data_IF_508172235185
#
_entry.id   IF_508172235185
#
_cell.length_a   1.000
_cell.length_b   1.000
_cell.length_c   1.000
_cell.angle_alpha   90.00
_cell.angle_beta   90.00
_cell.angle_gamma   90.00
#
_symmetry.space_group_name_H-M   'P 1'
#
loop_
_entity.id
_entity.type
_entity.pdbx_description
1 polymer ?
#
# COMPACT_ATOMS: atom_id res chain seq x y z
N UNK A 1 27.97 31.58 -14.47
CA UNK A 1 29.00 31.66 -15.04
C UNK A 1 29.54 33.07 -15.57
N UNK A 2 30.85 33.83 -15.02
CA UNK A 2 30.79 34.87 -15.94
C UNK A 2 32.16 35.06 -16.74
N UNK A 3 31.83 34.36 -18.16
CA UNK A 3 32.65 34.41 -19.18
C UNK A 3 33.73 35.50 -19.47
N UNK A 4 32.95 37.07 -18.65
CA UNK A 4 34.16 38.03 -18.84
C UNK A 4 35.34 37.94 -18.21
N UNK A 5 35.52 37.35 -16.61
CA UNK A 5 36.76 36.98 -16.18
C UNK A 5 37.48 36.05 -16.53
N UNK A 6 37.17 34.85 -18.16
CA UNK A 6 37.34 33.75 -18.45
C UNK A 6 38.80 34.28 -19.28
N UNK A 7 38.23 35.19 -20.01
CA UNK A 7 39.26 35.73 -21.33
C UNK A 7 40.36 36.98 -20.82
N UNK A 8 41.61 37.07 -21.13
CA UNK A 8 42.67 37.76 -20.78
C UNK A 8 42.60 39.47 -21.07
N UNK A 9 42.49 40.44 -20.65
CA UNK A 9 42.23 41.88 -21.03
C UNK A 9 42.68 42.18 -22.66
N UNK A 10 43.83 41.45 -23.11
CA UNK A 10 44.58 41.75 -24.18
C UNK A 10 43.79 41.11 -25.25
N UNK A 11 43.35 40.04 -24.79
CA UNK A 11 42.46 39.67 -26.18
C UNK A 11 40.78 40.56 -26.36
N UNK A 12 40.34 40.72 -24.82
CA UNK A 12 38.81 41.87 -25.20
C UNK A 12 39.57 43.22 -25.81
N UNK A 13 40.44 43.61 -25.72
CA UNK A 13 41.22 44.50 -26.41
C UNK A 13 41.10 44.54 -28.17
N UNK A 14 41.44 43.42 -28.38
CA UNK A 14 41.54 43.11 -30.00
C UNK A 14 39.80 42.26 -30.22
N UNK A 15 39.56 41.80 -29.36
CA UNK A 15 38.22 41.32 -30.08
C UNK A 15 36.87 41.61 -29.00
N UNK A 16 36.37 42.94 -28.96
CA UNK A 16 35.28 43.34 -27.71
C UNK A 16 34.37 42.35 -27.64
N UNK A 17 34.24 41.81 -28.52
CA UNK A 17 32.33 41.24 -28.53
C UNK A 17 32.60 39.56 -28.58
N UNK A 18 34.10 39.05 -28.07
CA UNK A 18 34.31 37.85 -27.81
C UNK A 18 33.88 36.97 -26.59
N UNK A 19 32.74 37.93 -26.14
CA UNK A 19 32.22 37.16 -24.46
C UNK A 19 30.77 37.09 -24.82
N UNK A 20 30.63 37.79 -25.30
CA UNK A 20 29.08 37.69 -26.48
C UNK A 20 28.53 36.55 -27.10
N UNK A 21 30.12 36.56 -28.52
CA UNK A 21 30.21 35.28 -28.96
C UNK A 21 30.23 34.36 -28.66
N UNK A 22 30.98 34.28 -27.44
CA UNK A 22 31.25 33.03 -26.28
C UNK A 22 30.13 32.29 -25.60
N UNK A 23 29.51 33.23 -24.95
CA UNK A 23 28.00 32.91 -24.64
C UNK A 23 26.81 32.70 -25.88
N UNK A 24 27.09 33.29 -26.89
CA UNK A 24 26.01 32.73 -27.86
C UNK A 24 26.49 31.24 -28.44
N UNK A 25 27.90 31.21 -28.45
CA UNK A 25 27.98 29.47 -29.19
C UNK A 25 27.62 28.63 -27.83
N UNK A 26 28.06 29.26 -26.18
CA UNK A 26 27.70 28.03 -25.71
C UNK A 26 25.90 27.61 -25.23
N UNK A 27 25.36 29.04 -25.46
CA UNK A 27 23.81 28.54 -25.63
C UNK A 27 23.41 27.67 -26.75
N UNK A 28 23.64 28.11 -28.15
CA UNK A 28 23.40 26.99 -29.41
C UNK A 28 24.04 25.75 -28.82
N UNK A 29 24.93 25.60 -28.15
CA UNK A 29 25.56 24.15 -27.67
C UNK A 29 24.37 23.62 -26.69
N UNK A 30 24.24 24.26 -25.66
CA UNK A 30 23.29 23.57 -24.73
C UNK A 30 21.65 23.61 -25.09
N UNK A 31 21.04 24.44 -26.37
CA UNK A 31 20.29 23.94 -26.98
C UNK A 31 20.17 22.96 -27.12
N UNK A 32 21.26 23.01 -28.46
CA UNK A 32 21.45 21.11 -29.35
C UNK A 32 21.53 20.29 -28.32
N UNK A 33 22.51 20.25 -27.39
CA UNK A 33 22.32 19.13 -26.49
C UNK A 33 21.41 18.62 -25.54
N UNK A 34 20.02 19.96 -25.57
CA UNK A 34 18.76 19.52 -24.98
C UNK A 34 18.14 18.66 -25.69
N UNK A 35 18.17 19.25 -27.07
CA UNK A 35 17.06 18.64 -28.17
C UNK A 35 17.97 17.39 -28.34
N UNK A 36 18.84 17.13 -28.07
CA UNK A 36 19.49 15.40 -28.55
C UNK A 36 19.27 15.17 -27.37
N UNK A 37 19.13 15.38 -25.97
CA UNK A 37 18.64 14.66 -25.03
C UNK A 37 17.12 14.24 -25.07
N UNK A 38 16.56 15.16 -25.40
CA UNK A 38 15.09 14.66 -25.51
C UNK A 38 14.50 13.92 -27.06
N UNK A 39 15.54 13.80 -27.77
CA UNK A 39 15.75 12.81 -29.19
C UNK A 39 15.68 11.48 -28.50
N UNK A 40 17.27 11.44 -27.98
CA UNK A 40 17.79 10.09 -27.41
C UNK A 40 16.01 9.47 -26.02
N UNK A 41 15.56 10.34 -25.05
CA UNK A 41 15.17 9.80 -24.42
C UNK A 41 13.26 9.52 -25.36
N UNK A 42 12.97 10.29 -26.41
CA UNK A 42 11.55 9.92 -26.81
C UNK A 42 12.23 8.06 -27.85
N UNK A 43 13.08 8.11 -28.27
CA UNK A 43 13.95 7.11 -28.62
C UNK A 43 13.74 6.14 -27.98
N UNK A 44 13.91 6.25 -26.16
CA UNK A 44 13.88 4.99 -25.44
C UNK A 44 13.00 5.28 -24.79
N UNK A 45 11.83 5.80 -24.85
CA UNK A 45 10.51 5.66 -24.28
C UNK A 45 9.76 4.57 -25.56
N UNK A 46 10.01 5.23 -26.85
CA UNK A 46 8.89 4.57 -28.07
C UNK A 46 10.02 2.79 -27.82
N UNK A 47 10.91 2.95 -27.77
CA UNK A 47 11.40 1.29 -27.54
C UNK A 47 10.93 0.26 -26.40
N UNK A 48 10.86 1.53 -25.52
CA UNK A 48 10.21 0.49 -24.05
C UNK A 48 8.48 0.39 -24.24
N UNK A 49 7.70 1.27 -24.97
CA UNK A 49 6.62 0.96 -25.26
C UNK A 49 6.16 -0.22 -26.26
N UNK A 50 7.10 -0.20 -27.27
CA UNK A 50 7.08 -1.49 -28.20
C UNK A 50 7.03 -2.32 -27.28
N UNK A 51 7.86 -2.95 -26.64
CA UNK A 51 8.26 -3.97 -25.75
C UNK A 51 7.28 -4.15 -24.59
N UNK A 52 6.82 -3.07 -24.12
CA UNK A 52 5.39 -3.31 -22.81
C UNK A 52 4.42 -3.71 -23.82
N UNK A 53 3.90 -3.34 -25.00
CA UNK A 53 2.97 -3.50 -25.77
C UNK A 53 2.99 -4.86 -26.02
N UNK A 54 4.23 -5.15 -26.55
CA UNK A 54 4.36 -7.38 -27.25
C UNK A 54 4.18 -7.77 -25.74
N UNK A 55 4.56 -7.48 -24.67
CA UNK A 55 4.19 -7.82 -22.99
C UNK A 55 3.07 -8.37 -22.62
N UNK A 56 2.10 -6.96 -22.88
CA UNK A 56 0.92 -6.80 -22.68
C UNK A 56 0.22 -8.24 -23.28
N UNK A 57 0.11 -7.70 -24.82
CA UNK A 57 -0.30 -8.83 -25.41
C UNK A 57 0.18 -9.97 -24.98
N UNK A 58 1.03 -11.00 -25.30
CA UNK A 58 1.32 -11.94 -24.59
C UNK A 58 0.68 -12.25 -23.33
N UNK A 59 0.50 -11.48 -22.05
CA UNK A 59 0.43 -11.68 -21.54
C UNK A 59 -1.44 -12.23 -21.46
N UNK A 60 -1.66 -11.02 -21.57
CA UNK A 60 -3.81 -11.36 -21.77
C UNK A 60 -3.82 -12.77 -22.75
N UNK A 61 -3.01 -12.80 -24.02
CA UNK A 61 -2.93 -14.11 -24.08
C UNK A 61 -2.63 -15.49 -23.93
N UNK A 62 -2.03 -15.49 -23.14
CA UNK A 62 -1.79 -16.47 -21.99
C UNK A 62 -2.70 -16.78 -20.86
N UNK A 63 -3.43 -15.25 -20.32
CA UNK A 63 -4.42 -15.17 -19.58
C UNK A 63 -5.72 -15.79 -19.93
N UNK A 64 -5.95 -15.43 -21.52
CA UNK A 64 -7.71 -16.26 -21.89
C UNK A 64 -6.91 -17.54 -22.48
N UNK A 65 -6.16 -17.47 -22.97
CA UNK A 65 -5.91 -19.58 -22.96
C UNK A 65 -6.27 -20.18 -22.33
N UNK A 66 -6.03 -20.12 -20.32
CA UNK A 66 -6.27 -20.16 -19.63
C UNK A 66 -7.18 -20.28 -18.48
N UNK A 67 -8.24 -19.65 -19.59
CA UNK A 67 -9.90 -18.71 -18.87
C UNK A 67 -9.40 -18.08 -17.38
N UNK A 68 -8.24 -17.52 -17.18
CA UNK A 68 -8.24 -16.61 -15.81
C UNK A 68 -8.86 -15.56 -16.11
N UNK A 69 -9.00 -14.66 -15.33
CA UNK A 69 -9.39 -13.23 -14.88
C UNK A 69 -8.52 -13.03 -13.94
N UNK A 70 -7.85 -11.73 -13.87
CA UNK A 70 -7.33 -10.98 -12.64
C UNK A 70 -8.11 -10.07 -12.09
N UNK A 71 -7.69 -9.49 -11.30
CA UNK A 71 -8.97 -8.08 -10.23
C UNK A 71 -9.27 -7.33 -10.73
N UNK A 72 -8.34 -6.73 -12.50
CA UNK A 72 -8.63 -5.96 -12.87
C UNK A 72 -9.33 -6.42 -14.09
N UNK A 73 -9.32 -7.35 -14.56
CA UNK A 73 -9.88 -7.50 -15.87
C UNK A 73 -11.75 -7.78 -14.97
N UNK A 74 -11.85 -8.30 -14.02
CA UNK A 74 -13.19 -8.45 -13.34
C UNK A 74 -13.80 -6.69 -13.82
N UNK A 75 -13.11 -5.74 -13.58
CA UNK A 75 -13.55 -4.38 -13.29
C UNK A 75 -13.82 -4.31 -14.82
N UNK A 76 -12.46 -3.95 -15.53
CA UNK A 76 -12.82 -3.17 -16.86
C UNK A 76 -13.45 -4.75 -17.82
N UNK A 77 -13.48 -5.60 -17.86
CA UNK A 77 -14.35 -6.20 -18.60
C UNK A 77 -15.76 -6.36 -17.78
N UNK A 78 -16.14 -6.17 -16.58
CA UNK A 78 -17.50 -5.55 -16.57
C UNK A 78 -18.01 -4.33 -17.49
N UNK A 79 -17.28 -3.70 -17.08
CA UNK A 79 -17.23 -2.15 -18.00
C UNK A 79 -17.75 -2.17 -19.51
N UNK A 80 -16.57 -2.83 -19.78
CA UNK A 80 -16.71 -3.25 -21.29
C UNK A 80 -18.40 -4.04 -21.55
N UNK A 81 -18.36 -5.13 -20.49
CA UNK A 81 -20.17 -5.96 -21.20
C UNK A 81 -21.01 -4.93 -21.12
N UNK A 82 -21.35 -4.12 -20.09
CA UNK A 82 -22.50 -2.80 -19.60
C UNK A 82 -22.19 -2.01 -20.69
N UNK A 83 -21.25 -1.54 -21.28
CA UNK A 83 -20.93 -0.97 -22.58
C UNK A 83 -21.69 -1.50 -24.02
N UNK A 84 -21.54 -3.01 -24.32
CA UNK A 84 -21.65 -3.39 -25.44
C UNK A 84 -22.93 -3.32 -25.92
N UNK A 85 -23.35 -2.49 -27.56
CA UNK A 85 -24.62 -2.38 -27.49
C UNK A 85 -25.59 -3.57 -27.89
N UNK A 86 -25.19 -5.02 -28.62
CA UNK A 86 -25.05 -5.68 -28.17
C UNK A 86 -25.95 -6.85 -27.10
N UNK A 87 -25.32 -6.45 -25.98
CA UNK A 87 -25.46 -7.43 -25.07
C UNK A 87 -25.81 -6.59 -23.50
N UNK A 88 -25.17 -5.12 -23.14
CA UNK A 88 -25.55 -4.06 -21.97
C UNK A 88 -27.07 -3.92 -21.74
N UNK A 89 -27.74 -4.02 -22.36
CA UNK A 89 -29.71 -3.66 -22.83
C UNK A 89 -30.29 -4.83 -21.65
N UNK A 90 -29.39 -6.19 -21.99
CA UNK A 90 -29.99 -7.28 -22.09
C UNK A 90 -29.09 -8.06 -20.94
N UNK A 91 -28.08 -7.52 -20.22
CA UNK A 91 -27.87 -7.52 -18.84
C UNK A 91 -28.52 -6.73 -17.78
N UNK A 92 -28.49 -5.60 -18.74
CA UNK A 92 -29.40 -4.18 -17.45
C UNK A 92 -30.72 -4.92 -17.21
N UNK A 93 -31.44 -5.28 -18.45
CA UNK A 93 -32.69 -5.92 -18.14
C UNK A 93 -32.58 -6.88 -17.11
N UNK A 94 -31.80 -8.02 -16.91
CA UNK A 94 -32.07 -9.13 -16.37
C UNK A 94 -31.43 -8.65 -14.77
N UNK A 95 -30.47 -7.93 -14.69
CA UNK A 95 -30.23 -6.87 -13.38
C UNK A 95 -31.46 -6.23 -12.97
N UNK A 96 -31.73 -5.67 -13.47
CA UNK A 96 -33.39 -5.04 -13.43
C UNK A 96 -34.59 -5.12 -12.24
N UNK A 97 -34.26 -6.73 -12.79
CA UNK A 97 -35.28 -7.86 -11.79
C UNK A 97 -35.01 -7.96 -10.58
N UNK A 98 -33.82 -7.64 -10.15
CA UNK A 98 -33.00 -7.99 -9.07
C UNK A 98 -32.14 -6.86 -8.02
N UNK A 99 -31.68 -5.56 -8.88
CA UNK A 99 -31.40 -4.62 -7.73
C UNK A 99 -32.49 -3.21 -7.90
N UNK A 100 -33.01 -3.18 -6.57
CA UNK A 100 -33.50 -2.01 -6.51
C UNK A 100 -32.81 -1.03 -5.55
N UNK A 101 -31.92 -1.38 -5.17
CA UNK A 101 -30.52 -0.24 -4.13
C UNK A 101 -29.30 -0.67 -4.31
N UNK A 102 -28.77 0.20 -4.44
CA UNK A 102 -27.05 0.19 -4.83
C UNK A 102 -26.38 1.25 -3.55
N UNK A 103 -25.61 0.15 -2.66
CA UNK A 103 -24.84 1.05 -1.21
C UNK A 103 -23.70 1.09 -1.69
N UNK A 104 -23.03 2.09 -1.64
CA UNK A 104 -21.63 2.31 -2.01
C UNK A 104 -21.33 2.91 -0.50
N UNK A 105 -20.23 2.02 0.14
CA UNK A 105 -19.12 2.74 1.50
C UNK A 105 -18.40 2.38 1.08
N UNK A 106 -17.32 3.54 1.72
CA UNK A 106 -16.14 3.90 1.81
C UNK A 106 -15.73 4.59 0.14
N UNK A 107 -17.29 5.40 -0.56
CA UNK A 107 -17.24 5.71 -2.02
C UNK A 107 -16.01 6.99 -2.36
N UNK A 108 -14.73 7.26 -1.71
CA UNK A 108 -14.27 7.58 -2.01
C UNK A 108 -12.66 7.06 -2.22
N UNK A 109 -12.61 5.48 -1.81
CA UNK A 109 -11.79 4.70 -2.45
C UNK A 109 -11.90 4.06 -3.53
N UNK A 110 -13.52 4.40 -4.46
CA UNK A 110 -13.48 3.54 -5.82
C UNK A 110 -12.38 4.45 -6.54
N UNK A 111 -12.29 3.13 -7.71
CA UNK A 111 -11.40 4.02 -8.44
C UNK A 111 -12.48 4.33 -9.37
N UNK A 112 -11.83 5.62 -11.32
CA UNK A 112 -12.57 5.41 -12.19
C UNK A 112 -13.83 4.33 -12.68
N UNK A 113 -12.78 3.36 -12.87
CA UNK A 113 -13.75 2.13 -13.84
C UNK A 113 -14.25 1.60 -12.93
N UNK A 114 -14.44 1.32 -11.55
CA UNK A 114 -15.68 0.88 -10.45
C UNK A 114 -16.70 1.69 -10.48
N UNK A 115 -16.34 3.20 -10.28
CA UNK A 115 -17.47 4.33 -10.63
C UNK A 115 -18.30 3.93 -12.14
N UNK A 116 -17.30 3.90 -12.97
CA UNK A 116 -18.14 3.76 -14.03
C UNK A 116 -19.15 2.16 -14.49
N UNK A 117 -18.85 1.45 -13.79
CA UNK A 117 -19.74 0.15 -13.59
C UNK A 117 -20.51 0.74 -12.66
N UNK A 118 -20.51 1.39 -11.50
CA UNK A 118 -22.01 1.92 -10.66
C UNK A 118 -22.40 2.62 -11.93
N UNK A 119 -22.22 3.87 -11.97
CA UNK A 119 -23.16 4.49 -13.17
C UNK A 119 -23.86 4.09 -14.45
N UNK A 120 -23.20 2.64 -14.98
CA UNK A 120 -24.14 1.95 -15.90
C UNK A 120 -24.93 0.89 -15.47
N UNK A 121 -24.81 0.31 -14.10
CA UNK A 121 -26.01 -0.75 -13.66
C UNK A 121 -27.23 0.38 -12.72
N UNK A 122 -26.65 1.88 -12.39
CA UNK A 122 -27.88 2.70 -11.73
C UNK A 122 -28.33 3.79 -13.30
N UNK A 123 -28.34 3.39 -14.63
CA UNK A 123 -28.36 4.38 -15.62
C UNK A 123 -30.16 3.62 -15.69
N UNK A 124 -30.91 2.60 -15.77
CA UNK A 124 -32.22 2.61 -15.78
C UNK A 124 -32.72 2.93 -14.73
N UNK A 125 -32.28 3.27 -13.57
CA UNK A 125 -32.81 4.31 -11.96
C UNK A 125 -33.17 5.46 -12.75
N UNK A 126 -32.74 6.27 -13.20
CA UNK A 126 -33.12 7.65 -13.76
C UNK A 126 -34.25 7.43 -14.99
N UNK A 127 -34.10 6.21 -15.74
CA UNK A 127 -35.07 6.76 -16.75
C UNK A 127 -36.46 6.02 -16.24
N UNK A 128 -37.33 6.94 -16.57
CA UNK A 128 -38.66 6.47 -15.93
C UNK A 128 -39.58 5.53 -16.18
N UNK A 129 -39.19 4.39 -16.80
CA UNK A 129 -39.66 3.50 -16.94
C UNK A 129 -38.74 1.99 -16.64
N UNK A 130 -38.58 1.81 -15.26
CA UNK A 130 -38.32 0.78 -14.79
C UNK A 130 -39.34 -0.44 -14.66
N UNK A 131 -39.04 -1.93 -15.29
CA UNK A 131 -39.72 -2.23 -15.52
C UNK A 131 -41.03 -2.63 -14.60
N UNK A 132 -40.53 -2.29 -13.42
CA UNK A 132 -41.92 -2.15 -12.24
C UNK A 132 -41.96 -1.10 -11.92
N UNK A 133 -43.32 -0.58 -11.96
CA UNK A 133 -43.90 0.35 -12.01
C UNK A 133 -44.35 1.08 -10.67
N UNK A 134 -43.64 0.42 -9.70
CA UNK A 134 -44.05 0.30 -7.86
C UNK A 134 -42.94 0.27 -7.70
N UNK A 135 -41.55 0.60 -8.11
CA UNK A 135 -40.86 -0.06 -6.85
C UNK A 135 -39.43 1.39 -7.11
N UNK A 136 -39.62 2.19 -5.81
CA UNK A 136 -38.19 3.26 -6.10
C UNK A 136 -36.94 2.74 -5.68
N UNK A 137 -36.30 2.74 -6.58
CA UNK A 137 -34.42 2.38 -6.66
C UNK A 137 -33.79 3.57 -6.07
N UNK A 138 -32.74 3.29 -5.47
CA UNK A 138 -31.81 4.44 -4.97
C UNK A 138 -30.51 4.07 -4.81
N UNK A 139 -29.61 5.06 -5.20
CA UNK A 139 -28.37 4.74 -5.44
C UNK A 139 -27.88 5.20 -3.67
N UNK A 140 -27.07 4.83 -3.11
CA UNK A 140 -26.89 5.60 -1.69
C UNK A 140 -25.34 5.87 -1.26
N UNK A 141 -24.50 6.53 -1.32
CA UNK A 141 -23.30 6.87 -1.51
C UNK A 141 -22.44 7.22 -0.11
N UNK A 142 -21.53 6.50 1.00
CA UNK A 142 -21.06 7.10 1.72
C UNK A 142 -19.73 7.16 1.84
N UNK A 143 -18.87 8.40 1.82
CA UNK A 143 -17.76 8.80 2.01
C UNK A 143 -16.92 9.76 2.70
N UNK A 144 -15.55 10.20 2.59
CA UNK A 144 -14.89 10.85 3.52
C UNK A 144 -13.88 11.07 2.45
N UNK A 145 -13.91 12.37 1.32
CA UNK A 145 -12.47 12.39 0.68
C UNK A 145 -11.32 12.76 1.30
N UNK A 146 -11.87 13.20 2.75
CA UNK A 146 -10.29 13.34 3.87
C UNK A 146 -9.56 12.16 4.64
N UNK A 147 -10.34 10.83 3.74
CA UNK A 147 -9.71 9.79 4.22
C UNK A 147 -9.10 8.80 3.53
N UNK A 148 -9.30 9.06 2.14
CA UNK A 148 -8.74 8.77 0.81
C UNK A 148 -7.40 8.58 0.96
N UNK A 149 -6.63 6.91 1.73
CA UNK A 149 -5.42 7.01 1.57
C UNK A 149 -5.18 5.73 0.56
N UNK A 150 -6.11 5.31 -0.72
CA UNK A 150 -5.80 4.09 -1.34
C UNK A 150 -5.39 4.35 -2.33
N UNK A 151 -4.87 5.77 -3.19
CA UNK A 151 -4.28 6.50 -4.44
C UNK A 151 -3.71 5.68 -5.15
N UNK A 152 -2.31 4.91 -4.22
CA UNK A 152 -1.59 3.88 -4.96
C UNK A 152 -2.20 2.55 -5.33
N UNK A 153 -3.77 2.25 -5.46
CA UNK A 153 -4.78 1.24 -5.64
C UNK A 153 -5.28 1.90 -6.87
N UNK A 154 -5.27 3.36 -7.26
CA UNK A 154 -6.32 3.61 -8.34
C UNK A 154 -7.44 4.37 -7.63
N UNK A 155 -7.71 4.71 -6.54
CA UNK A 155 -8.29 5.72 -5.86
C UNK A 155 -8.49 6.75 -6.49
N UNK A 156 -9.56 7.47 -7.00
CA UNK A 156 -9.72 8.80 -7.38
C UNK A 156 -10.00 9.67 -6.38
N UNK A 157 -10.44 10.79 -5.50
CA UNK A 157 -11.10 11.40 -4.48
C UNK A 157 -12.17 11.97 -5.33
N UNK A 158 -10.89 12.90 -6.55
CA UNK A 158 -12.42 13.73 -7.41
C UNK A 158 -13.47 12.99 -7.86
N UNK A 159 -13.52 11.98 -8.25
CA UNK A 159 -14.49 10.79 -8.97
C UNK A 159 -15.32 10.68 -8.06
N UNK A 160 -14.85 10.82 -6.73
CA UNK A 160 -16.59 10.48 -5.84
C UNK A 160 -17.33 12.54 -5.80
N UNK A 161 -16.38 13.41 -5.64
CA UNK A 161 -17.00 14.66 -5.98
C UNK A 161 -17.40 14.64 -7.76
N UNK A 162 -16.84 14.38 -8.48
CA UNK A 162 -17.22 14.49 -9.92
C UNK A 162 -19.04 13.31 -10.21
N UNK A 163 -19.03 12.12 -9.11
CA UNK A 163 -20.18 11.35 -9.46
C UNK A 163 -21.04 11.67 -8.58
N UNK A 164 -20.76 12.69 -7.30
CA UNK A 164 -21.93 13.18 -6.66
C UNK A 164 -22.49 14.00 -7.78
N UNK A 165 -21.91 15.31 -8.33
CA UNK A 165 -22.48 16.20 -9.48
C UNK A 165 -22.95 15.51 -10.52
N UNK A 166 -22.75 14.75 -11.34
CA UNK A 166 -23.40 13.79 -12.33
C UNK A 166 -24.85 13.02 -11.97
N UNK A 167 -24.80 12.42 -10.44
CA UNK A 167 -25.69 11.60 -9.68
C UNK A 167 -27.02 13.05 -9.80
N UNK A 168 -26.42 14.30 -9.03
CA UNK A 168 -27.02 15.11 -8.90
C UNK A 168 -28.21 15.46 -10.13
N UNK A 169 -27.57 15.92 -10.83
CA UNK A 169 -27.82 16.22 -12.27
C UNK A 169 -29.10 14.92 -12.86
N UNK A 170 -28.61 14.24 -12.68
CA UNK A 170 -29.66 12.99 -13.44
C UNK A 170 -30.69 12.82 -12.60
N UNK A 171 -30.72 12.77 -11.10
CA UNK A 171 -31.67 13.01 -9.92
C UNK A 171 -33.18 14.01 -10.74
N UNK A 172 -32.02 15.58 -10.77
CA UNK A 172 -32.88 16.91 -11.06
C UNK A 172 -33.56 16.50 -12.63
N UNK A 173 -33.06 15.74 -13.56
CA UNK A 173 -33.80 15.38 -14.24
C UNK A 173 -34.67 14.67 -14.69
N UNK A 174 -34.86 13.31 -13.75
CA UNK A 174 -35.39 12.79 -13.59
C UNK A 174 -36.95 13.33 -12.44
N UNK A 175 -36.72 14.00 -11.87
CA UNK A 175 -37.28 14.87 -11.21
C UNK A 175 -38.14 14.33 -9.89
N UNK A 176 -36.31 13.59 -9.03
CA UNK A 176 -36.59 13.06 -8.13
C UNK A 176 -35.77 13.60 -6.93
N UNK A 177 -35.77 13.80 -5.53
CA UNK A 177 -34.95 14.72 -4.58
C UNK A 177 -33.50 13.71 -4.34
N UNK A 178 -32.36 14.79 -4.45
CA UNK A 178 -31.35 14.36 -4.28
C UNK A 178 -31.10 14.78 -3.08
N UNK A 179 -30.87 14.22 -1.83
CA UNK A 179 -30.24 14.42 -0.51
C UNK A 179 -28.63 14.04 -0.23
N UNK A 180 -28.23 15.48 -0.18
CA UNK A 180 -27.07 15.20 0.03
C UNK A 180 -26.32 16.02 1.85
N UNK A 181 -26.35 14.68 2.35
CA UNK A 181 -25.84 15.03 4.03
C UNK A 181 -24.43 15.11 4.03
N UNK A 182 -23.80 16.43 5.38
CA UNK A 182 -22.74 16.15 5.93
C UNK A 182 -23.11 15.83 7.47
N UNK A 183 -22.42 14.72 7.33
CA UNK A 183 -22.14 14.57 8.95
C UNK A 183 -21.37 14.86 9.35
N UNK A 184 -21.62 15.45 10.39
CA UNK A 184 -20.55 16.91 11.25
C UNK A 184 -19.97 16.08 13.01
N UNK A 185 -21.09 15.52 13.47
CA UNK A 185 -20.99 14.79 14.70
C UNK A 185 -20.20 13.31 14.13
N UNK A 186 -19.15 13.71 15.51
CA UNK A 186 -18.55 12.17 15.74
C UNK A 186 -18.94 11.23 17.38
N UNK A 187 -19.17 10.29 16.79
CA UNK A 187 -19.39 9.34 18.32
C UNK A 187 -18.34 8.49 18.40
N UNK A 188 -17.51 8.31 18.33
CA UNK A 188 -15.81 8.08 17.85
C UNK A 188 -15.24 8.66 19.31
N UNK A 189 -14.81 9.73 19.15
CA UNK A 189 -13.51 10.54 19.61
C UNK A 189 -14.00 11.22 20.96
N UNK A 190 -13.75 11.36 21.64
CA UNK A 190 -14.09 12.89 22.50
C UNK A 190 -13.60 14.48 21.94
N UNK A 191 -13.64 15.80 22.44
CA UNK A 191 -14.09 16.39 22.35
C UNK A 191 -12.45 17.10 21.76
N UNK A 192 -11.52 17.13 22.93
CA UNK A 192 -10.20 17.05 22.79
C UNK A 192 -9.57 16.29 21.51
N UNK A 193 -9.89 15.92 21.48
CA UNK A 193 -9.14 14.39 20.40
C UNK A 193 -9.15 14.94 18.87
N UNK A 194 -10.76 15.41 18.69
CA UNK A 194 -11.10 16.27 17.52
C UNK A 194 -10.64 17.47 17.62
N UNK A 195 -11.01 18.33 18.20
CA UNK A 195 -9.95 19.79 18.76
C UNK A 195 -8.55 20.13 18.19
N UNK A 196 -7.69 18.99 18.24
CA UNK A 196 -6.45 18.75 18.58
C UNK A 196 -6.10 18.10 17.01
N UNK A 197 -7.33 17.94 16.05
CA UNK A 197 -7.06 17.25 14.64
C UNK A 197 -7.43 18.83 14.19
N UNK A 198 -8.06 19.41 14.93
CA UNK A 198 -9.00 20.34 14.23
C UNK A 198 -8.55 21.27 13.75
N UNK A 199 -6.97 21.77 14.81
CA UNK A 199 -6.33 22.77 15.20
C UNK A 199 -4.83 22.13 13.97
N UNK A 200 -4.68 21.08 14.06
CA UNK A 200 -3.25 20.28 12.73
C UNK A 200 -3.88 20.70 11.48
N UNK A 201 -5.15 20.92 10.99
CA UNK A 201 -5.72 21.37 9.90
C UNK A 201 -6.40 22.49 9.64
N UNK A 202 -6.17 23.29 10.64
CA UNK A 202 -6.24 25.03 10.18
C UNK A 202 -5.36 25.64 9.23
N UNK A 203 -4.02 24.94 9.37
CA UNK A 203 -3.25 25.26 8.23
C UNK A 203 -4.20 25.30 7.01
N UNK A 204 -4.72 26.42 6.17
CA UNK A 204 -4.87 26.48 4.79
C UNK A 204 -3.42 25.09 3.83
N UNK A 205 -2.35 25.42 3.93
CA UNK A 205 -1.34 24.43 3.45
C UNK A 205 -1.44 22.71 3.61
N UNK A 206 -1.74 22.78 4.92
CA UNK A 206 -2.05 21.53 5.38
C UNK A 206 -3.12 20.53 5.17
N UNK A 207 -4.15 21.39 4.65
CA UNK A 207 -5.63 21.35 4.78
C UNK A 207 -5.74 20.99 2.88
N UNK A 208 -4.99 21.81 2.48
CA UNK A 208 -5.29 21.50 0.78
C UNK A 208 -4.80 19.28 1.17
N UNK A 209 -3.78 18.99 1.29
CA UNK A 209 -3.52 17.69 1.48
C UNK A 209 -4.24 16.89 1.44
N UNK A 210 -5.53 16.91 2.35
CA UNK A 210 -6.45 16.16 2.44
C UNK A 210 -7.79 16.08 2.31
N UNK A 211 -8.33 17.65 1.67
CA UNK A 211 -9.02 17.51 0.99
C UNK A 211 -9.46 19.15 -0.02
N UNK A 212 -10.44 19.21 -0.76
CA UNK A 212 -10.71 19.84 -1.92
C UNK A 212 -11.57 21.45 -1.51
N UNK A 213 -12.03 20.88 -0.63
CA UNK A 213 -13.28 21.67 0.43
C UNK A 213 -12.69 23.18 0.88
N UNK A 214 -12.67 24.30 0.36
CA UNK A 214 -12.17 25.18 1.28
C UNK A 214 -13.01 25.89 2.64
N UNK A 215 -14.11 25.14 2.93
CA UNK A 215 -14.17 25.13 4.26
C UNK A 215 -13.77 24.51 5.61
N UNK A 216 -13.53 25.46 6.38
CA UNK A 216 -13.12 24.94 7.81
C UNK A 216 -13.25 23.73 8.18
N UNK A 217 -12.52 22.40 8.27
CA UNK A 217 -12.49 21.39 8.85
C UNK A 217 -13.42 21.84 11.05
N UNK A 218 -14.50 21.33 10.80
CA UNK A 218 -15.23 21.78 12.13
C UNK A 218 -15.86 20.21 12.15
N UNK A 219 -15.34 19.32 13.41
CA UNK A 219 -15.68 18.12 14.07
C UNK A 219 -16.55 18.55 15.37
N UNK A 220 -17.82 17.88 15.64
CA UNK A 220 -18.51 18.20 16.80
C UNK A 220 -18.57 16.53 17.35
N UNK A 221 -17.73 16.79 18.61
CA UNK A 221 -17.87 15.17 19.58
C UNK A 221 -19.22 15.37 20.13
N UNK A 222 -20.11 14.26 19.97
CA UNK A 222 -21.42 14.23 21.14
C UNK A 222 -20.89 13.26 22.60
N UNK A 223 -19.43 12.77 22.35
CA UNK A 223 -18.59 13.06 23.79
C UNK A 223 -18.45 14.32 24.37
N UNK A 224 -19.14 15.06 24.26
CA UNK A 224 -18.33 16.55 25.19
C UNK A 224 -17.85 16.42 25.91
N UNK A 225 -18.40 15.66 27.36
CA UNK A 225 -18.10 14.83 28.63
C UNK A 225 -17.15 13.95 29.05
N UNK A 226 -16.38 13.18 28.39
CA UNK A 226 -16.28 12.38 28.06
C UNK A 226 -14.14 12.83 27.99
N UNK A 227 -13.66 12.74 28.74
CA UNK A 227 -12.26 13.35 29.23
C UNK A 227 -11.33 12.69 28.25
N UNK A 228 -10.24 13.17 27.25
CA UNK A 228 -9.70 12.66 26.40
C UNK A 228 -8.05 13.85 26.81
N UNK A 229 -7.11 13.61 25.86
CA UNK A 229 -6.07 13.99 26.04
C UNK A 229 -5.23 13.94 24.13
N UNK A 230 -4.38 14.88 24.10
CA UNK A 230 -3.62 14.29 22.92
C UNK A 230 -1.99 14.75 23.73
N UNK A 231 -0.91 13.90 23.90
CA UNK A 231 0.29 13.89 24.17
C UNK A 231 1.28 14.42 23.04
N UNK A 232 1.61 15.10 22.59
CA UNK A 232 3.04 15.15 21.47
C UNK A 232 4.64 15.36 22.35
N UNK A 233 5.08 14.05 21.62
CA UNK A 233 6.23 14.04 22.46
C UNK A 233 7.08 14.65 21.74
N UNK A 234 8.62 15.02 22.36
CA UNK A 234 9.55 15.33 21.91
C UNK A 234 10.12 14.29 20.37
N UNK A 235 10.84 14.85 20.16
CA UNK A 235 11.29 15.04 18.66
C UNK A 235 12.84 14.22 19.27
N UNK A 236 12.78 12.92 18.61
CA UNK A 236 14.21 12.03 18.85
C UNK A 236 15.09 12.20 18.16
N UNK A 237 16.27 12.94 18.19
CA UNK A 237 16.65 13.11 16.41
C UNK A 237 17.61 11.92 16.47
N UNK A 238 18.25 11.54 15.15
CA UNK A 238 19.65 10.51 14.93
C UNK A 238 20.68 11.49 15.35
N UNK A 239 21.54 10.98 16.31
CA UNK A 239 22.74 11.24 16.99
C UNK A 239 23.42 11.24 15.69
N UNK A 240 24.68 11.74 15.36
CA UNK A 240 25.23 10.76 14.32
C UNK A 240 26.31 9.86 15.16
N UNK A 241 26.04 8.67 14.52
CA UNK A 241 27.38 7.59 15.09
C UNK A 241 27.82 8.12 14.09
N UNK A 242 28.99 8.36 15.05
CA UNK A 242 30.59 8.76 14.21
C UNK A 242 31.00 6.85 13.68
N UNK A 243 30.97 6.60 12.61
CA UNK A 243 30.87 5.25 12.28
C UNK A 243 32.66 5.00 12.56
N UNK A 244 32.98 3.67 13.61
CA UNK A 244 34.51 3.18 13.39
C UNK A 244 35.17 3.30 12.72
N UNK A 245 36.16 3.98 12.10
CA UNK A 245 36.97 3.60 10.84
C UNK A 245 37.56 2.15 11.01
N UNK A 246 37.22 1.25 11.91
CA UNK A 246 37.57 -0.03 12.35
C UNK A 246 36.54 -1.06 11.47
N UNK A 247 36.48 -1.33 10.10
CA UNK A 247 34.93 -2.57 10.08
C UNK A 247 34.86 -3.57 10.77
N UNK A 248 36.29 -3.98 11.52
CA UNK A 248 35.93 -5.46 12.25
C UNK A 248 34.74 -5.02 13.73
N UNK A 249 34.81 -3.71 13.97
CA UNK A 249 34.04 -3.41 15.32
C UNK A 249 32.21 -3.59 14.97
N UNK A 250 31.89 -4.21 15.89
CA UNK A 250 30.36 -4.29 15.78
C UNK A 250 29.71 -2.82 16.24
N UNK A 251 29.12 -2.50 14.84
CA UNK A 251 28.30 -1.25 15.42
C UNK A 251 27.20 -1.14 16.18
N UNK A 252 27.38 -0.92 17.45
CA UNK A 252 25.82 -0.55 18.21
C UNK A 252 24.75 -0.39 17.79
N UNK A 253 24.09 -1.17 17.54
CA UNK A 253 22.23 -0.67 16.61
C UNK A 253 21.15 -0.58 17.67
N UNK A 254 21.69 -0.71 18.76
CA UNK A 254 20.71 0.36 20.13
C UNK A 254 20.91 1.50 20.35
N UNK A 255 22.12 2.24 19.30
CA UNK A 255 21.75 4.11 19.47
C UNK A 255 21.10 4.31 18.31
N UNK A 256 20.62 3.34 17.65
CA UNK A 256 19.34 4.00 16.32
C UNK A 256 17.73 4.91 16.96
N UNK A 257 17.77 5.79 16.69
CA UNK A 257 16.80 6.47 16.74
C UNK A 257 15.78 5.78 16.79
N UNK A 258 14.86 4.64 16.08
CA UNK A 258 14.17 3.65 15.86
C UNK A 258 14.28 2.87 17.06
N UNK A 259 14.86 2.18 17.73
CA UNK A 259 14.95 1.64 18.74
C UNK A 259 15.39 2.10 19.88
N UNK A 260 15.83 3.79 20.31
CA UNK A 260 15.29 4.39 21.46
C UNK A 260 13.62 5.01 21.47
N UNK A 261 12.99 5.03 20.33
CA UNK A 261 11.52 5.75 20.68
C UNK A 261 10.87 4.38 20.64
N UNK A 262 11.27 2.94 20.52
CA UNK A 262 10.39 1.70 20.66
C UNK A 262 10.62 1.65 21.76
N UNK A 263 11.71 1.33 22.51
CA UNK A 263 11.95 1.52 23.73
C UNK A 263 11.20 2.26 24.87
N UNK A 264 10.75 3.52 24.33
CA UNK A 264 10.27 4.68 25.19
C UNK A 264 8.64 4.34 24.91
N UNK A 265 8.59 4.20 23.56
CA UNK A 265 6.84 3.28 23.34
C UNK A 265 6.71 2.68 24.62
N UNK A 266 7.82 1.19 24.60
CA UNK A 266 7.17 0.12 24.79
C UNK A 266 6.95 0.16 26.61
N UNK A 267 8.12 1.52 26.91
CA UNK A 267 8.34 1.64 28.46
C UNK A 267 6.74 2.09 28.62
N UNK A 268 6.54 2.97 28.04
CA UNK A 268 5.10 3.79 28.43
C UNK A 268 3.51 3.36 28.39
N UNK A 269 4.21 2.30 27.03
CA UNK A 269 2.70 1.42 28.18
C UNK A 269 3.19 0.32 29.00
N UNK A 270 4.33 -0.26 29.22
CA UNK A 270 4.50 -1.07 30.36
C UNK A 270 3.93 -0.40 31.67
N UNK A 271 4.52 1.07 31.68
CA UNK A 271 3.89 2.08 32.68
C UNK A 271 2.31 2.28 33.08
N UNK A 272 2.06 2.19 31.96
CA UNK A 272 -0.11 2.26 31.88
C UNK A 272 -0.40 1.22 32.25
N UNK A 273 0.00 -0.05 31.68
CA UNK A 273 -0.49 -1.33 31.91
C UNK A 273 -0.29 -1.81 33.63
N UNK A 274 0.98 -1.62 34.46
CA UNK A 274 1.37 -1.49 35.37
C UNK A 274 1.09 -1.05 36.42
N UNK A 275 0.83 0.11 36.20
CA UNK A 275 0.04 1.27 36.94
C UNK A 275 -1.55 0.87 36.69
N UNK A 276 -1.95 0.40 36.20
CA UNK A 276 -3.25 -0.07 35.99
C UNK A 276 -4.43 1.25 35.64
N UNK A 277 -3.80 1.71 34.80
CA UNK A 277 -4.47 2.71 34.11
C UNK A 277 -5.71 2.72 33.94
N UNK A 278 -6.78 3.27 33.93
CA UNK A 278 -8.08 3.15 33.52
C UNK A 278 -8.59 3.86 32.51
N UNK A 279 -9.54 3.32 31.54
CA UNK A 279 -9.92 4.00 30.23
C UNK A 279 -10.90 4.72 30.45
N UNK A 280 -10.75 6.00 30.67
CA UNK A 280 -11.82 6.74 31.19
C UNK A 280 -13.04 7.04 30.34
N UNK A 281 -14.12 6.77 30.65
CA UNK A 281 -15.36 7.28 29.94
C UNK A 281 -16.26 5.33 30.07
N UNK A 282 -14.92 4.17 29.71
CA UNK A 282 -15.31 3.15 30.27
C UNK A 282 -15.45 2.31 31.69
N UNK A 283 -14.37 2.69 32.46
CA UNK A 283 -14.08 2.31 34.11
C UNK A 283 -13.24 1.31 34.07
N UNK A 284 -12.71 0.70 33.01
CA UNK A 284 -11.67 -0.67 32.74
C UNK A 284 -10.70 -0.19 32.44
N UNK A 285 -9.94 -1.38 33.06
CA UNK A 285 -8.52 -1.31 33.39
C UNK A 285 -7.75 -1.36 32.28
N UNK A 286 -6.41 -0.65 31.31
CA UNK A 286 -6.19 -0.67 30.23
C UNK A 286 -5.42 -1.99 29.90
N UNK A 287 -5.90 -2.47 28.98
CA UNK A 287 -5.05 -3.75 28.61
C UNK A 287 -4.42 -3.50 27.52
N UNK A 288 -3.62 -4.57 27.21
CA UNK A 288 -2.30 -4.37 25.75
C UNK A 288 -3.60 -4.40 24.46
N UNK A 289 -4.80 -4.71 24.57
CA UNK A 289 -5.45 -5.17 23.20
C UNK A 289 -6.48 -3.85 23.10
N UNK A 290 -6.46 -2.85 23.77
CA UNK A 290 -7.01 -1.50 23.93
C UNK A 290 -5.72 -0.33 23.11
N UNK A 291 -4.52 -0.99 23.01
CA UNK A 291 -3.49 0.16 22.77
C UNK A 291 -3.66 0.03 21.61
N UNK A 292 -3.50 1.02 19.94
CA UNK A 292 -2.90 0.67 19.07
C UNK A 292 -1.54 1.70 18.85
N UNK A 293 -0.83 0.82 17.83
CA UNK A 293 0.26 1.50 17.54
C UNK A 293 0.45 2.17 16.12
N UNK A 294 0.11 3.37 15.69
CA UNK A 294 0.23 3.31 13.81
C UNK A 294 1.32 3.99 13.32
N UNK A 295 1.84 3.52 12.54
CA UNK A 295 3.08 3.37 11.74
C UNK A 295 2.70 3.47 10.31
N UNK A 296 3.23 4.75 9.39
CA UNK A 296 3.19 4.60 8.18
C UNK A 296 3.97 3.56 7.23
N UNK A 297 4.91 3.47 7.55
CA UNK A 297 5.55 1.59 7.30
C UNK A 297 6.07 0.45 8.06
N UNK A 298 6.31 -0.33 7.86
CA UNK A 298 6.57 -1.53 8.42
C UNK A 298 8.22 -1.95 7.98
N UNK A 299 8.58 -0.84 9.07
CA UNK A 299 10.28 -0.72 8.68
C UNK A 299 11.20 -1.07 10.41
N UNK A 300 12.36 -0.86 10.21
CA UNK A 300 13.19 -1.18 11.50
C UNK A 300 12.35 -0.64 12.48
N UNK A 301 11.43 0.39 12.57
CA UNK A 301 11.09 0.75 14.12
C UNK A 301 10.18 -0.49 14.41
N UNK A 302 9.00 -1.04 13.66
CA UNK A 302 7.91 -2.38 14.22
C UNK A 302 8.69 -3.68 15.04
N UNK A 303 9.69 -3.89 13.90
CA UNK A 303 10.61 -5.05 14.80
C UNK A 303 11.41 -4.39 16.03
N UNK A 304 11.56 -3.72 16.04
CA UNK A 304 12.53 -2.57 17.43
C UNK A 304 11.41 -2.75 18.56
N UNK A 305 10.37 -2.11 18.20
CA UNK A 305 8.97 -2.15 19.13
C UNK A 305 8.41 -3.70 19.47
N UNK A 306 8.42 -4.73 18.65
CA UNK A 306 7.72 -5.73 18.94
C UNK A 306 8.60 -6.58 19.87
N UNK A 307 9.97 -6.28 19.60
CA UNK A 307 11.15 -7.09 20.69
C UNK A 307 11.21 -6.32 21.64
N UNK A 308 10.86 -5.05 22.00
CA UNK A 308 10.81 -3.97 23.09
C UNK A 308 9.41 -4.59 23.87
N UNK A 309 8.70 -5.03 23.41
CA UNK A 309 7.40 -5.58 23.76
C UNK A 309 7.23 -6.23 24.22
N UNK A 310 7.86 -7.78 23.63
CA UNK A 310 8.02 -8.75 24.02
C UNK A 310 8.76 -9.13 25.31
N UNK A 311 9.86 -8.19 25.17
CA UNK A 311 11.03 -8.10 26.14
C UNK A 311 9.96 -7.88 27.33
N UNK A 312 9.42 -7.19 27.67
CA UNK A 312 8.00 -6.97 28.88
C UNK A 312 6.94 -7.79 29.21
N UNK A 313 6.93 -8.83 28.84
CA UNK A 313 5.85 -10.07 28.60
C UNK A 313 4.21 -8.95 28.05
N UNK A 314 4.42 -7.92 27.83
CA UNK A 314 3.16 -7.35 26.50
C UNK A 314 2.99 -8.10 25.18
N UNK A 315 1.67 -8.87 24.81
CA UNK A 315 1.40 -9.33 23.94
C UNK A 315 1.14 -8.41 22.25
N UNK A 316 2.13 -8.63 21.63
CA UNK A 316 1.64 -7.95 20.02
C UNK A 316 0.89 -8.69 19.03
N UNK A 317 0.03 -7.97 18.28
CA UNK A 317 -0.79 -8.68 17.56
C UNK A 317 -0.15 -7.97 16.42
N UNK A 318 0.04 -8.71 15.04
CA UNK A 318 -0.19 -8.04 13.54
C UNK A 318 1.65 -7.78 13.30
N UNK A 319 2.51 -8.17 14.25
CA UNK A 319 3.98 -8.18 13.65
C UNK A 319 4.52 -9.71 12.67
N UNK A 320 3.97 -10.29 13.35
CA UNK A 320 4.29 -11.65 12.71
C UNK A 320 3.32 -12.41 11.51
N UNK A 321 3.32 -11.73 10.03
CA UNK A 321 3.35 -12.59 8.89
C UNK A 321 4.13 -13.53 8.89
N UNK A 322 3.99 -14.50 9.33
CA UNK A 322 4.53 -15.88 9.64
C UNK A 322 4.96 -15.83 7.72
N UNK A 323 6.10 -15.84 7.65
CA UNK A 323 5.91 -16.22 6.02
C UNK A 323 6.46 -17.87 6.18
N UNK A 324 4.88 -18.74 5.47
CA UNK A 324 4.93 -19.92 5.67
C UNK A 324 6.08 -20.99 5.28
N UNK A 325 6.59 -20.30 3.98
CA UNK A 325 7.67 -20.94 3.50
C UNK A 325 8.85 -21.01 4.13
N UNK A 326 8.93 -19.91 5.12
CA UNK A 326 10.56 -19.79 5.79
C UNK A 326 10.30 -20.20 7.05
N UNK A 327 9.11 -20.54 7.93
CA UNK A 327 9.40 -21.62 8.68
C UNK A 327 9.64 -22.84 8.60
N UNK A 328 10.77 -23.46 9.94
CA UNK A 328 11.52 -24.45 9.95
C UNK A 328 10.69 -25.53 9.42
N UNK A 329 9.70 -25.83 10.10
CA UNK A 329 8.69 -27.12 10.13
C UNK A 329 7.99 -27.30 8.89
N UNK A 330 7.91 -25.76 8.43
CA UNK A 330 6.92 -25.86 6.68
C UNK A 330 7.97 -26.25 5.59
N UNK A 331 9.60 -25.92 5.81
CA UNK A 331 10.81 -26.69 4.98
C UNK A 331 10.76 -27.60 4.89
N UNK A 332 10.78 -28.65 6.46
CA UNK A 332 10.87 -29.63 6.18
C UNK A 332 9.56 -30.38 5.87
N UNK A 333 8.76 -30.15 6.06
CA UNK A 333 7.31 -30.66 5.04
C UNK A 333 7.30 -30.71 3.33
N UNK A 334 8.07 -29.53 2.85
CA UNK A 334 8.13 -28.75 1.51
C UNK A 334 9.61 -30.15 1.16
N UNK A 335 10.69 -29.77 1.75
CA UNK A 335 11.47 -31.20 1.62
C UNK A 335 10.80 -32.81 1.19
N UNK A 336 10.14 -33.01 2.31
CA UNK A 336 9.15 -34.05 2.10
C UNK A 336 8.29 -34.28 1.20
N UNK A 337 8.11 -33.57 0.48
CA UNK A 337 6.85 -33.64 -1.19
C UNK A 337 7.92 -33.58 -1.83
N UNK A 338 9.16 -32.79 -1.91
CA UNK A 338 9.77 -32.61 -3.02
C UNK A 338 10.64 -34.33 -3.31
N UNK A 339 11.28 -34.86 -2.11
CA UNK A 339 11.49 -36.23 -1.74
C UNK A 339 10.18 -37.47 -2.02
N UNK A 340 9.15 -36.79 -2.13
CA UNK A 340 8.21 -38.06 -2.77
C UNK A 340 7.40 -37.61 -4.45
N UNK A 341 8.15 -36.52 -4.80
CA UNK A 341 7.87 -36.27 -6.15
C UNK A 341 9.28 -37.32 -7.27
N UNK A 342 9.99 -36.72 -6.52
CA UNK A 342 11.43 -37.03 -7.06
C UNK A 342 12.21 -37.91 -5.53
N UNK A 343 12.15 -39.13 -5.80
CA UNK A 343 13.09 -39.86 -4.54
C UNK A 343 14.63 -39.87 -4.77
N UNK A 344 15.01 -39.25 -6.17
CA UNK A 344 17.07 -39.29 -6.46
C UNK A 344 17.32 -37.88 -5.69
N UNK A 345 15.97 -36.69 -5.32
CA UNK A 345 16.48 -35.64 -4.78
C UNK A 345 17.50 -36.01 -3.57
N UNK A 346 18.69 -36.07 -3.07
CA UNK A 346 19.62 -36.58 -2.56
C UNK A 346 19.15 -35.14 -1.37
N UNK A 347 19.39 -33.52 -1.79
CA UNK A 347 19.36 -33.40 -0.44
C UNK A 347 17.85 -32.70 -0.13
N UNK A 348 16.51 -33.15 -0.52
CA UNK A 348 15.41 -32.99 -0.11
C UNK A 348 15.43 -34.32 0.95
N UNK A 349 15.69 -35.45 1.16
CA UNK A 349 16.31 -36.27 1.50
C UNK A 349 16.69 -36.51 1.99
N UNK A 350 18.28 -35.96 2.36
CA UNK A 350 19.08 -35.15 3.52
C UNK A 350 18.70 -34.84 4.68
N UNK A 351 17.61 -33.51 4.20
CA UNK A 351 16.95 -32.67 5.13
C UNK A 351 16.00 -33.00 5.60
N UNK A 352 15.37 -33.87 5.20
CA UNK A 352 13.80 -34.85 6.08
C UNK A 352 14.74 -35.46 7.03
N UNK A 353 15.36 -36.29 6.55
CA UNK A 353 15.99 -37.65 7.92
C UNK A 353 16.35 -36.83 8.77
N UNK A 354 17.07 -35.42 8.54
CA UNK A 354 17.83 -35.00 9.77
C UNK A 354 16.34 -34.08 10.57
N UNK A 355 15.64 -34.15 10.22
CA UNK A 355 14.22 -32.97 10.17
C UNK A 355 13.92 -34.12 11.82
N UNK A 356 12.91 -33.40 12.52
CA UNK A 356 12.01 -34.01 13.75
C UNK A 356 11.43 -35.10 13.32
N UNK A 357 10.71 -35.21 12.14
CA UNK A 357 10.34 -36.66 11.52
C UNK A 357 11.01 -37.57 11.97
N UNK A 358 12.38 -37.98 11.21
CA UNK A 358 13.10 -38.86 11.32
C UNK A 358 13.91 -38.69 12.40
N UNK A 359 14.52 -37.71 12.33
CA UNK A 359 15.23 -37.58 13.84
C UNK A 359 16.91 -38.24 13.19
N UNK A 360 17.10 -38.51 12.63
CA UNK A 360 18.26 -39.50 12.44
C UNK A 360 19.48 -37.80 12.58
N UNK A 361 20.85 -39.07 13.02
CA UNK A 361 21.90 -37.96 12.98
C UNK A 361 22.96 -37.74 12.25
N UNK A 362 23.37 -37.06 12.24
CA UNK A 362 24.51 -36.23 11.72
C UNK A 362 25.49 -37.51 11.26
N UNK A 363 25.99 -38.53 11.90
CA UNK A 363 26.79 -39.31 11.81
C UNK A 363 26.62 -40.49 10.95
N UNK A 364 25.13 -40.79 11.45
CA UNK A 364 24.10 -41.61 10.34
C UNK A 364 24.15 -41.05 9.11
N UNK A 365 23.83 -40.17 9.22
CA UNK A 365 23.05 -39.40 7.97
C UNK A 365 24.75 -38.83 7.07
N UNK A 366 25.65 -38.83 7.75
CA UNK A 366 27.07 -39.20 6.54
C UNK A 366 27.34 -40.28 6.92
N UNK A 367 27.26 -41.39 7.04
CA UNK A 367 27.50 -42.51 6.78
C UNK A 367 26.56 -43.08 5.40
N UNK A 368 25.42 -42.31 5.48
CA UNK A 368 24.55 -43.20 4.50
C UNK A 368 25.30 -41.82 3.12
N UNK A 369 25.20 -40.68 3.07
CA UNK A 369 25.38 -39.78 1.96
C UNK A 369 27.06 -39.57 1.87
N UNK A 370 28.01 -39.63 2.56
CA UNK A 370 29.48 -39.09 2.64
C UNK A 370 29.72 -40.59 1.90
N UNK A 371 29.69 -41.71 2.43
CA UNK A 371 30.99 -42.87 2.16
C UNK A 371 29.72 -43.90 1.07
N UNK A 372 28.93 -43.05 0.24
CA UNK A 372 28.25 -43.59 -0.93
C UNK A 372 29.09 -43.54 -2.23
N UNK A 373 28.97 -44.48 -3.24
CA UNK A 373 29.60 -44.56 -4.60
C UNK A 373 28.97 -43.21 -5.29
N UNK A 374 29.99 -42.79 -6.11
CA UNK A 374 29.32 -41.49 -7.28
C UNK A 374 28.51 -41.97 -7.83
N UNK A 375 27.65 -41.34 -7.77
CA UNK A 375 26.26 -41.82 -8.94
C UNK A 375 24.91 -42.61 -8.40
N UNK A 376 25.56 -42.76 -7.45
CA UNK A 376 24.08 -43.78 -6.16
C UNK A 376 23.21 -42.17 -5.76
N UNK A 377 22.04 -42.94 -5.95
CA UNK A 377 21.34 -41.67 -4.66
C UNK A 377 21.46 -42.46 -3.59
N UNK A 378 21.07 -40.98 -2.54
CA UNK A 378 20.69 -41.38 -0.96
C UNK A 378 19.62 -42.24 -1.19
N UNK A 379 18.63 -42.62 -1.05
CA UNK A 379 17.74 -43.15 -1.35
C UNK A 379 17.91 -44.86 -2.07
N UNK A 380 18.53 -45.03 -2.69
CA UNK A 380 19.40 -46.29 -3.27
C UNK A 380 20.36 -46.56 -1.88
N UNK A 381 21.09 -46.08 -1.51
CA UNK A 381 22.38 -46.26 -0.53
C UNK A 381 21.27 -46.40 1.06
N UNK A 382 19.93 -45.55 1.26
CA UNK A 382 19.50 -46.05 2.67
C UNK A 382 18.96 -47.64 2.09
N UNK A 383 18.56 -47.70 1.22
CA UNK A 383 17.56 -49.37 0.99
C UNK A 383 19.24 -50.68 0.79
N UNK A 384 20.03 -50.29 0.22
CA UNK A 384 20.91 -50.63 0.56
C UNK A 384 21.69 -51.39 2.36
N UNK A 385 21.31 -50.44 3.15
CA UNK A 385 21.77 -50.37 4.34
C UNK A 385 20.92 -51.05 5.59
N UNK A 386 19.50 -50.84 4.85
CA UNK A 386 18.53 -51.39 5.80
C UNK A 386 18.08 -52.73 5.70
N UNK A 387 18.58 -53.54 4.50
CA UNK A 387 18.47 -55.05 4.14
C UNK A 387 18.88 -55.80 5.74
#
# INVERSE_FOLDING_TARGET
YEPAKTFKKALLDRLPDLAERYLSAVDAILEISDRLALFRMLEGTRAALIIADWLIARYEHLKRARGFLDFNDLITRTVNLLARPDAGPWVQYKLDQGIDHILLDEAQDTSPDQWEVVKRLAEEFFAGLGARDNVHRTVFAVGDEKQSIYSFQGAAPDSFADSRLLFSAKVRDAKVTFADLKLTWSFRSTEDVLAAVDRVFADPLVRRGISHDPDPLTHKAIRSDAPGYVEVWPSIGADVVDEPDDWTQAVDHAHAPAVRIAENVAATIAGWIGAGEVIEGRGKKLRPGDVLVLVRKRDRFVHALTRALKRRDIPVAGADRLSLPGHIAVKDLIALGHFLVQPEDDLSLAAVLRSPIFDVSEEMLFALAGERPSGLSLIASLRQQAG
#
